data_IF_704635898259
#
_entry.id   IF_704635898259
#
_cell.length_a   1.000
_cell.length_b   1.000
_cell.length_c   1.000
_cell.angle_alpha   90.00
_cell.angle_beta   90.00
_cell.angle_gamma   90.00
#
_symmetry.space_group_name_H-M   'P 1'
#
loop_
_entity.id
_entity.type
_entity.pdbx_description
1 polymer ?
#
# COMPACT_ATOMS: atom_id res chain seq x y z
N UNK A 1 36.54 -11.79 2.36
CA UNK A 1 36.09 -12.96 2.48
C UNK A 1 37.20 -13.94 2.06
N UNK A 2 37.56 -13.86 0.83
CA UNK A 2 38.28 -14.92 0.35
C UNK A 2 40.28 -14.66 1.95
N UNK A 3 40.37 -13.54 2.11
CA UNK A 3 41.52 -13.48 2.71
C UNK A 3 41.60 -14.41 4.34
N UNK A 4 40.29 -14.18 5.13
CA UNK A 4 39.27 -14.57 6.04
C UNK A 4 39.25 -16.41 6.47
N UNK A 5 39.11 -17.18 5.00
CA UNK A 5 38.86 -18.21 4.53
C UNK A 5 40.61 -18.82 4.21
N UNK A 6 41.22 -18.29 3.48
CA UNK A 6 42.46 -18.89 3.44
C UNK A 6 43.33 -18.65 5.13
N UNK A 7 43.04 -17.72 5.74
CA UNK A 7 43.87 -17.81 7.32
C UNK A 7 42.89 -18.72 8.19
N UNK A 8 41.86 -19.18 8.39
CA UNK A 8 40.86 -20.31 8.52
C UNK A 8 41.63 -21.80 8.06
N UNK A 9 42.60 -21.63 6.78
CA UNK A 9 42.79 -22.99 6.70
C UNK A 9 44.43 -23.33 7.44
N UNK A 10 44.85 -21.82 7.80
CA UNK A 10 45.85 -22.33 8.75
C UNK A 10 45.56 -22.52 9.77
N UNK A 11 44.53 -21.59 11.00
CA UNK A 11 44.53 -21.51 11.99
C UNK A 11 42.98 -21.69 12.26
N UNK A 12 42.69 -22.58 12.79
CA UNK A 12 41.61 -23.36 13.67
C UNK A 12 40.04 -22.18 14.07
N UNK A 13 41.35 -21.24 14.75
CA UNK A 13 40.49 -19.80 15.45
C UNK A 13 39.70 -18.95 14.44
N UNK A 14 40.23 -19.14 13.09
CA UNK A 14 39.87 -18.09 11.95
C UNK A 14 38.41 -18.97 11.15
N UNK A 15 38.10 -20.09 11.47
CA UNK A 15 36.75 -21.07 11.14
C UNK A 15 36.13 -20.01 11.65
N UNK A 16 35.65 -19.82 12.56
CA UNK A 16 34.82 -19.36 13.29
C UNK A 16 34.33 -18.02 12.46
N UNK A 17 35.13 -17.07 12.75
CA UNK A 17 34.96 -15.95 12.40
C UNK A 17 34.68 -15.83 10.54
N UNK A 18 35.08 -16.65 9.61
CA UNK A 18 34.47 -17.25 8.46
C UNK A 18 32.87 -17.59 8.41
N UNK A 19 32.36 -18.38 9.70
CA UNK A 19 31.30 -19.04 9.71
C UNK A 19 30.26 -17.31 10.05
N UNK A 20 31.03 -16.78 11.15
CA UNK A 20 30.23 -15.59 11.42
C UNK A 20 29.85 -14.36 10.49
N UNK A 21 31.09 -14.60 9.43
CA UNK A 21 31.33 -13.59 8.11
C UNK A 21 30.13 -13.71 7.19
N UNK A 22 29.72 -15.32 7.21
CA UNK A 22 28.64 -15.87 5.89
C UNK A 22 27.51 -15.62 6.82
N UNK A 23 27.68 -15.51 7.90
CA UNK A 23 26.04 -15.87 8.44
C UNK A 23 25.84 -13.98 8.61
N UNK A 24 26.65 -13.65 8.92
CA UNK A 24 26.33 -11.86 8.78
C UNK A 24 25.43 -11.68 7.48
N UNK A 25 25.38 -11.79 6.24
CA UNK A 25 25.03 -11.70 4.58
C UNK A 25 23.62 -11.91 4.80
N UNK A 26 22.82 -10.44 4.67
CA UNK A 26 21.73 -10.47 4.38
C UNK A 26 20.71 -11.81 3.21
N UNK A 27 20.02 -12.72 4.19
CA UNK A 27 19.16 -13.87 3.29
C UNK A 27 18.24 -13.10 2.30
N UNK A 28 17.81 -13.87 1.72
CA UNK A 28 16.48 -13.37 0.70
C UNK A 28 15.17 -13.94 2.13
N UNK A 29 14.20 -12.45 1.82
CA UNK A 29 13.23 -12.91 2.63
C UNK A 29 12.14 -13.76 1.80
N UNK A 30 11.14 -14.20 2.25
CA UNK A 30 10.07 -14.55 1.72
C UNK A 30 8.80 -13.97 1.95
N UNK A 31 7.82 -14.18 1.19
CA UNK A 31 6.56 -13.91 1.64
C UNK A 31 6.19 -13.13 2.64
N UNK A 32 6.37 -14.20 3.73
CA UNK A 32 5.65 -14.16 4.89
C UNK A 32 6.32 -13.04 6.03
N UNK A 33 7.74 -12.64 5.67
CA UNK A 33 8.80 -11.72 6.03
C UNK A 33 8.68 -10.54 5.82
N UNK A 34 8.26 -9.80 4.37
CA UNK A 34 7.77 -9.04 4.09
C UNK A 34 6.70 -7.93 4.63
N UNK A 35 6.63 -7.03 5.03
CA UNK A 35 5.61 -6.01 5.31
C UNK A 35 5.37 -5.43 3.65
N UNK A 36 4.37 -5.60 3.12
CA UNK A 36 3.74 -4.85 2.49
C UNK A 36 2.49 -3.86 2.49
N UNK A 37 2.90 -2.48 2.31
CA UNK A 37 1.83 -1.40 3.23
C UNK A 37 1.41 -0.45 1.69
N UNK A 38 0.42 0.13 1.93
CA UNK A 38 0.09 0.68 0.69
C UNK A 38 0.30 2.19 1.23
N UNK A 39 0.97 2.96 -0.18
CA UNK A 39 1.70 3.37 -0.21
C UNK A 39 3.31 3.59 -0.37
N UNK A 40 3.68 2.36 -0.12
CA UNK A 40 5.22 1.84 -0.30
C UNK A 40 5.60 2.27 -1.79
N UNK A 41 6.24 2.74 -1.80
CA UNK A 41 7.50 3.50 -3.00
C UNK A 41 7.82 2.50 -4.05
N UNK A 42 8.25 1.03 -3.54
CA UNK A 42 8.68 -0.11 -4.23
C UNK A 42 7.65 -0.94 -5.11
N UNK A 43 6.81 -0.42 -4.70
CA UNK A 43 5.60 -1.34 -5.37
C UNK A 43 5.05 -0.16 -6.31
N UNK A 44 5.06 -1.20 -7.61
CA UNK A 44 4.82 -0.49 -8.46
C UNK A 44 2.87 0.05 -9.03
N UNK A 45 2.67 1.37 -9.51
CA UNK A 45 1.25 1.59 -9.56
C UNK A 45 0.28 0.81 -10.26
N UNK A 46 0.69 0.21 -11.13
CA UNK A 46 0.34 -0.83 -11.89
C UNK A 46 -0.33 -1.93 -10.77
N UNK A 47 0.28 -2.69 -9.90
CA UNK A 47 -0.10 -3.17 -8.36
C UNK A 47 -1.42 -2.48 -7.84
N UNK A 48 -1.42 -1.63 -7.74
CA UNK A 48 -2.18 -0.81 -7.11
C UNK A 48 -3.61 -0.54 -7.54
N UNK A 49 -2.85 -0.35 -8.95
CA UNK A 49 -4.10 0.25 -9.78
C UNK A 49 -5.43 -1.28 -10.19
N UNK A 50 -4.50 -2.05 -10.58
CA UNK A 50 -5.01 -4.11 -10.08
C UNK A 50 -6.15 -4.18 -9.19
N UNK A 51 -5.32 -3.78 -8.31
CA UNK A 51 -5.85 -4.28 -7.01
C UNK A 51 -7.18 -3.35 -6.98
N UNK A 52 -7.58 -1.82 -7.08
CA UNK A 52 -8.03 -1.23 -7.27
C UNK A 52 -9.48 -1.44 -8.38
N UNK A 53 -9.29 -2.36 -9.34
CA UNK A 53 -9.91 -2.53 -10.42
C UNK A 53 -11.00 -3.52 -9.63
N UNK A 54 -10.07 -4.46 -9.64
CA UNK A 54 -10.47 -5.56 -8.99
C UNK A 54 -11.01 -5.77 -7.81
N UNK A 55 -10.38 -5.00 -6.56
CA UNK A 55 -11.50 -5.48 -5.34
C UNK A 55 -12.84 -4.29 -5.46
N UNK A 56 -12.78 -2.94 -5.96
CA UNK A 56 -13.63 -2.10 -5.80
C UNK A 56 -14.60 -2.61 -7.05
N UNK A 57 -14.89 -3.52 -8.10
CA UNK A 57 -15.83 -3.84 -8.87
C UNK A 57 -15.40 -2.88 -10.13
N UNK A 58 -14.88 -2.40 -10.62
CA UNK A 58 -14.20 -1.16 -11.46
C UNK A 58 -14.77 -1.79 -12.48
N UNK A 59 -15.91 -1.16 -13.34
CA UNK A 59 -16.69 -1.72 -14.98
C UNK A 59 -15.50 -1.28 -15.47
N UNK A 60 -15.03 -2.41 -16.52
CA UNK A 60 -14.42 -2.01 -17.49
C UNK A 60 -14.16 -1.48 -18.62
N UNK A 61 -15.05 -0.46 -18.57
CA UNK A 61 -15.59 0.45 -19.77
C UNK A 61 -15.27 1.60 -19.09
N UNK A 62 -14.97 1.77 -17.62
CA UNK A 62 -14.48 2.89 -16.53
C UNK A 62 -12.75 2.58 -16.44
N UNK A 63 -12.21 1.82 -16.59
CA UNK A 63 -11.31 1.47 -15.85
C UNK A 63 -10.34 2.54 -16.72
N UNK A 64 -10.34 2.77 -18.11
CA UNK A 64 -9.43 4.25 -18.76
C UNK A 64 -9.74 5.57 -18.10
N UNK A 65 -11.04 5.65 -17.31
CA UNK A 65 -11.11 6.95 -16.36
C UNK A 65 -10.71 7.00 -15.32
N UNK A 66 -10.18 5.86 -14.46
CA UNK A 66 -9.99 5.94 -13.42
C UNK A 66 -8.21 5.17 -13.23
N UNK A 67 -7.66 6.03 -12.74
CA UNK A 67 -5.97 5.57 -13.24
C UNK A 67 -5.11 6.26 -11.69
N UNK A 68 -4.09 5.36 -11.19
CA UNK A 68 -3.49 5.78 -9.79
C UNK A 68 -2.20 6.46 -10.83
N UNK A 69 -1.63 7.59 -9.70
CA UNK A 69 -0.64 8.12 -10.44
C UNK A 69 0.45 8.33 -8.68
N UNK A 70 1.57 8.36 -9.44
CA UNK A 70 2.37 9.03 -8.22
C UNK A 70 3.49 9.69 -9.05
N UNK A 71 3.76 11.12 -8.21
CA UNK A 71 4.34 12.15 -8.31
C UNK A 71 5.97 12.04 -7.94
N UNK A 72 7.67 11.39 -7.99
CA UNK A 72 7.92 11.66 -7.09
C UNK A 72 9.02 12.57 -6.31
N UNK A 73 8.30 13.57 -7.05
CA UNK A 73 8.86 15.27 -7.22
C UNK A 73 8.21 15.38 -6.19
N UNK A 74 6.68 15.14 -5.86
CA UNK A 74 5.69 15.65 -4.20
C UNK A 74 5.84 14.22 -3.16
N UNK A 75 6.32 13.51 -3.92
CA UNK A 75 6.01 11.87 -2.96
C UNK A 75 4.51 11.74 -3.12
N UNK A 76 3.61 12.07 -3.71
CA UNK A 76 1.85 12.41 -3.79
C UNK A 76 1.22 11.03 -4.57
N UNK A 77 0.75 10.42 -3.86
CA UNK A 77 -0.26 9.50 -4.82
C UNK A 77 -1.73 10.56 -5.09
N UNK A 78 -2.20 10.05 -6.58
CA UNK A 78 -3.14 10.55 -6.86
C UNK A 78 -4.30 9.61 -7.71
N UNK A 79 -5.77 9.43 -7.47
CA UNK A 79 -6.45 9.18 -8.25
C UNK A 79 -7.02 9.58 -9.34
N UNK A 80 -7.53 9.54 -10.45
CA UNK A 80 -8.29 10.98 -11.33
C UNK A 80 -9.72 9.76 -11.04
N UNK A 81 -10.24 10.41 -11.66
CA UNK A 81 -11.92 9.84 -11.83
C UNK A 81 -12.70 9.37 -10.27
N UNK A 82 -11.94 9.71 -9.92
CA UNK A 82 -12.73 8.99 -8.31
C UNK A 82 -14.46 8.85 -7.95
N UNK A 83 -15.13 10.00 -8.95
CA UNK A 83 -16.45 10.07 -8.68
C UNK A 83 -16.89 9.42 -10.09
N UNK A 84 -16.40 8.77 -11.20
CA UNK A 84 -17.32 8.08 -12.55
C UNK A 84 -17.70 6.84 -12.38
N UNK A 85 -17.57 6.24 -11.23
CA UNK A 85 -18.13 4.89 -10.92
C UNK A 85 -19.67 5.41 -10.18
N UNK A 86 -21.24 5.12 -10.55
CA UNK A 86 -22.22 5.05 -9.86
C UNK A 86 -22.04 4.82 -8.38
N UNK A 87 -22.93 5.05 -7.80
CA UNK A 87 -23.36 4.96 -6.06
C UNK A 87 -23.77 3.70 -6.34
N UNK A 88 -24.54 2.36 -7.61
CA UNK A 88 -25.23 1.32 -7.64
C UNK A 88 -23.80 0.25 -7.16
N UNK A 89 -22.51 1.17 -7.18
CA UNK A 89 -21.39 -0.07 -7.19
C UNK A 89 -21.67 -0.14 -5.56
N UNK A 90 -21.89 -1.04 -5.17
CA UNK A 90 -22.05 -1.54 -3.55
C UNK A 90 -20.44 -1.64 -3.20
N UNK A 91 -19.80 -2.62 -4.13
CA UNK A 91 -18.02 -2.08 -3.37
C UNK A 91 -17.07 -1.33 -3.49
N UNK A 92 -17.74 -0.29 -3.92
CA UNK A 92 -17.31 1.36 -3.87
C UNK A 92 -17.76 2.16 -2.67
N UNK A 93 -19.39 1.95 -2.28
CA UNK A 93 -19.62 2.93 -1.70
C UNK A 93 -20.38 1.92 -0.48
N UNK A 94 -20.17 1.02 -0.24
CA UNK A 94 -20.83 0.49 0.87
C UNK A 94 -19.69 -0.97 1.11
N UNK A 95 -18.68 -1.85 0.42
CA UNK A 95 -18.09 -2.45 1.26
C UNK A 95 -16.93 -2.08 1.60
N UNK A 96 -16.01 -0.82 0.89
CA UNK A 96 -14.96 -0.25 1.16
C UNK A 96 -15.02 1.33 0.98
N UNK A 97 -15.90 1.65 0.67
CA UNK A 97 -16.51 3.18 0.71
C UNK A 97 -17.77 3.16 1.91
N UNK A 98 -18.32 4.36 1.62
CA UNK A 98 -19.38 5.20 1.95
C UNK A 98 -19.65 6.57 1.10
N UNK A 99 -21.13 6.86 1.77
CA UNK A 99 -21.90 7.37 0.74
C UNK A 99 -20.54 9.17 0.86
N UNK A 100 -20.20 9.33 1.56
CA UNK A 100 -19.21 10.45 1.86
C UNK A 100 -17.93 10.54 1.07
N UNK A 101 -17.51 9.46 1.49
CA UNK A 101 -16.48 8.92 0.61
C UNK A 101 -15.69 7.53 0.35
N UNK A 102 -16.38 7.98 -1.12
CA UNK A 102 -16.11 6.32 -1.59
C UNK A 102 -14.58 5.33 -1.97
N UNK A 103 -14.86 4.36 -1.83
CA UNK A 103 -13.79 3.29 -2.03
C UNK A 103 -12.46 3.97 -2.46
N UNK A 104 -12.42 5.06 -3.64
CA UNK A 104 -11.15 5.25 -4.58
C UNK A 104 -10.79 6.44 -3.54
N UNK A 105 -11.96 7.32 -3.07
CA UNK A 105 -10.92 8.45 -2.03
C UNK A 105 -10.24 7.92 -0.86
N UNK A 106 -10.83 7.17 -0.58
CA UNK A 106 -10.15 6.38 0.90
C UNK A 106 -8.81 5.50 0.73
N UNK A 107 -8.89 4.83 -0.81
CA UNK A 107 -7.27 4.22 -1.42
C UNK A 107 -6.34 5.32 -1.42
N UNK A 108 -6.56 6.42 -2.28
CA UNK A 108 -6.19 8.13 -2.33
C UNK A 108 -5.86 8.20 -0.77
N UNK A 109 -6.57 8.37 0.27
CA UNK A 109 -5.64 8.48 1.31
C UNK A 109 -4.81 7.84 2.23
N UNK A 110 -5.38 6.18 2.06
CA UNK A 110 -4.72 5.74 2.69
C UNK A 110 -3.01 5.40 1.90
N UNK A 111 -3.01 6.09 0.19
CA UNK A 111 -1.17 5.62 -0.44
C UNK A 111 -0.75 6.62 0.20
N UNK A 112 -1.72 7.97 0.64
CA UNK A 112 -0.80 9.50 0.86
C UNK A 112 -0.42 9.42 2.47
N UNK A 113 -0.78 7.88 3.55
CA UNK A 113 -0.74 8.01 4.81
C UNK A 113 -1.53 9.21 5.73
N UNK A 114 -2.86 9.44 4.66
CA UNK A 114 -3.93 10.26 5.57
C UNK A 114 -5.02 9.32 6.11
N UNK A 115 -5.26 10.04 7.35
CA UNK A 115 -6.56 9.64 7.69
C UNK A 115 -7.97 10.17 7.25
N UNK A 116 -9.20 9.71 6.90
CA UNK A 116 -10.06 9.89 6.07
C UNK A 116 -10.99 10.97 7.25
N UNK A 117 -11.30 12.12 6.94
CA UNK A 117 -11.89 12.63 7.61
C UNK A 117 -13.05 13.95 6.73
N UNK A 118 -14.22 13.06 7.74
CA UNK A 118 -15.24 13.57 6.73
C UNK A 118 -16.33 15.14 7.75
N UNK A 119 -16.17 16.37 7.23
CA UNK A 119 -16.96 17.27 7.50
C UNK A 119 -17.97 17.97 6.89
N UNK A 120 -18.65 18.38 8.07
CA UNK A 120 -20.40 19.08 7.59
C UNK A 120 -20.22 20.39 7.55
N UNK A 121 -20.83 20.74 6.71
CA UNK A 121 -20.89 22.65 6.65
C UNK A 121 -22.26 22.90 7.33
N UNK A 122 -21.92 23.79 8.48
CA UNK A 122 -22.88 24.27 9.48
C UNK A 122 -23.13 25.92 8.92
N UNK A 123 -24.15 25.95 9.36
CA UNK A 123 -24.35 27.54 9.51
C UNK A 123 -24.43 28.34 10.72
N UNK A 124 -23.76 28.97 11.05
CA UNK A 124 -23.40 29.56 12.17
C UNK A 124 -24.93 31.10 12.03
N UNK A 125 -25.48 31.23 14.01
CA UNK A 125 -26.13 32.14 13.64
C UNK A 125 -25.80 33.85 13.19
N UNK A 126 -24.81 34.31 12.59
CA UNK A 126 -24.39 35.01 11.61
C UNK A 126 -24.36 35.09 10.58
N UNK A 127 -24.81 33.69 9.66
CA UNK A 127 -25.03 33.40 8.50
C UNK A 127 -23.59 32.70 7.82
N UNK A 128 -22.77 32.75 8.76
CA UNK A 128 -21.27 32.25 8.39
C UNK A 128 -21.17 30.67 8.40
N UNK A 129 -20.61 30.09 7.39
CA UNK A 129 -20.23 28.71 7.04
C UNK A 129 -19.46 28.33 7.81
N UNK A 130 -19.07 27.18 8.36
CA UNK A 130 -17.89 26.63 8.81
C UNK A 130 -17.95 25.00 8.97
N UNK A 131 -16.72 24.63 9.20
CA UNK A 131 -16.89 23.09 8.67
C UNK A 131 -16.86 22.69 10.14
N UNK A 132 -17.46 21.24 10.29
CA UNK A 132 -17.31 20.84 11.89
C UNK A 132 -17.03 19.10 11.63
N UNK A 133 -16.26 18.65 11.93
CA UNK A 133 -15.89 16.89 12.23
C UNK A 133 -17.24 16.05 12.10
N UNK A 134 -17.74 15.97 11.50
CA UNK A 134 -18.69 14.63 11.78
C UNK A 134 -18.09 13.15 12.41
N UNK A 135 -18.01 13.12 13.22
CA UNK A 135 -17.24 11.88 13.79
C UNK A 135 -18.13 10.50 13.62
N UNK A 136 -18.97 10.32 13.28
CA UNK A 136 -19.77 8.95 13.06
C UNK A 136 -19.52 8.91 11.56
N UNK A 137 -19.78 9.18 10.48
CA UNK A 137 -19.01 9.31 9.02
C UNK A 137 -17.21 9.20 9.05
N UNK A 138 -16.85 10.04 9.89
CA UNK A 138 -15.78 9.60 10.21
C UNK A 138 -15.15 8.67 10.45
N UNK A 139 -15.73 7.78 11.71
CA UNK A 139 -15.45 6.92 12.10
C UNK A 139 -15.65 5.27 11.37
N UNK A 140 -16.48 5.81 10.40
CA UNK A 140 -17.84 4.50 9.30
C UNK A 140 -16.42 4.77 8.58
N UNK A 141 -15.59 5.85 7.78
CA UNK A 141 -14.81 5.88 6.61
C UNK A 141 -13.60 5.17 7.54
N UNK A 142 -13.45 5.38 8.73
CA UNK A 142 -11.91 4.60 9.25
C UNK A 142 -12.12 3.33 8.90
N UNK A 143 -12.79 2.67 9.13
CA UNK A 143 -13.49 1.42 9.37
C UNK A 143 -13.37 0.53 7.70
N UNK A 144 -13.83 1.44 6.82
CA UNK A 144 -13.77 1.26 5.18
C UNK A 144 -11.86 1.05 4.86
N UNK A 145 -11.47 2.01 5.74
CA UNK A 145 -9.85 2.05 4.91
C UNK A 145 -9.02 1.03 5.85
N UNK A 146 -9.78 0.84 6.67
CA UNK A 146 -8.68 -0.57 7.52
C UNK A 146 -9.48 -1.89 6.71
N UNK A 147 -10.32 -1.89 6.28
CA UNK A 147 -11.14 -2.90 5.35
C UNK A 147 -9.96 -2.98 4.04
N UNK A 148 -9.70 -1.56 3.54
CA UNK A 148 -9.39 -1.56 2.19
C UNK A 148 -7.52 -2.39 2.41
N UNK A 149 -6.91 -2.00 3.67
CA UNK A 149 -6.09 -1.97 3.70
C UNK A 149 -5.99 -3.97 4.24
N UNK A 150 -6.56 -4.22 4.45
CA UNK A 150 -6.56 -5.96 5.06
C UNK A 150 -7.17 -6.47 3.65
N UNK A 151 -7.92 -6.21 2.61
CA UNK A 151 -7.74 -6.87 1.65
C UNK A 151 -6.84 -6.19 0.37
N UNK A 152 -5.76 -5.59 0.69
CA UNK A 152 -4.75 -5.08 -0.43
C UNK A 152 -3.79 -6.26 0.58
N UNK A 153 -2.99 -6.55 1.64
CA UNK A 153 -2.68 -7.25 2.19
C UNK A 153 -2.82 -9.05 1.82
N UNK A 154 -4.05 -9.07 1.83
CA UNK A 154 -4.02 -10.45 1.30
C UNK A 154 -4.21 -10.36 -0.17
N UNK A 155 -4.81 -9.46 -0.92
CA UNK A 155 -4.74 -9.50 -2.91
C UNK A 155 -3.37 -9.61 -3.09
N UNK A 156 -2.32 -8.75 -2.58
CA UNK A 156 -0.96 -8.80 -2.82
C UNK A 156 -0.30 -9.89 -3.20
N UNK A 157 -0.17 -11.01 -2.33
CA UNK A 157 0.16 -12.42 -1.84
C UNK A 157 -0.73 -13.29 -2.79
N UNK A 158 -1.64 -13.12 -2.93
CA UNK A 158 -2.75 -14.22 -3.24
C UNK A 158 -2.33 -14.75 -4.45
N UNK A 159 -1.91 -14.33 -5.33
CA UNK A 159 -1.72 -14.57 -7.11
C UNK A 159 -0.37 -15.34 -6.71
N UNK A 160 0.47 -16.35 -7.60
CA UNK A 160 1.81 -16.81 -7.12
C UNK A 160 2.42 -16.12 -7.70
N UNK A 161 2.16 -15.57 -8.99
CA UNK A 161 3.33 -14.78 -10.30
C UNK A 161 3.39 -13.78 -9.31
N UNK A 162 2.62 -13.08 -9.13
CA UNK A 162 2.51 -11.78 -8.52
C UNK A 162 3.06 -11.56 -7.24
N UNK A 163 3.21 -12.94 -6.47
CA UNK A 163 4.25 -13.12 -5.06
C UNK A 163 5.56 -13.11 -5.06
N UNK A 164 5.76 -13.96 -6.21
CA UNK A 164 7.05 -14.22 -7.19
C UNK A 164 7.77 -13.17 -7.72
N UNK A 165 7.43 -12.27 -8.25
CA UNK A 165 7.61 -11.00 -8.73
C UNK A 165 7.93 -9.86 -7.50
N UNK A 166 7.24 -9.84 -6.49
CA UNK A 166 7.51 -9.09 -5.33
C UNK A 166 8.35 -9.28 -4.16
N UNK A 167 8.19 -10.77 -4.45
CA UNK A 167 9.63 -11.39 -3.61
C UNK A 167 10.81 -11.11 -3.72
N UNK A 168 10.70 -10.80 -5.69
CA UNK A 168 12.01 -10.73 -6.02
C UNK A 168 12.33 -9.04 -6.03
N UNK A 169 11.71 -8.52 -6.43
CA UNK A 169 11.97 -7.04 -6.52
C UNK A 169 12.61 -6.77 -5.18
N UNK A 170 11.43 -6.71 -4.12
CA UNK A 170 11.86 -6.48 -2.88
C UNK A 170 13.86 -6.96 -2.44
N UNK A 171 13.85 -8.29 -2.55
CA UNK A 171 14.77 -8.53 -2.46
C UNK A 171 15.88 -8.03 -2.58
N UNK A 172 15.67 -7.71 -4.27
CA UNK A 172 16.73 -7.10 -5.06
C UNK A 172 17.10 -5.39 -4.69
N UNK A 173 15.93 -4.86 -4.68
CA UNK A 173 16.22 -3.31 -4.42
C UNK A 173 16.24 -3.33 -2.67
N UNK A 174 15.38 -3.91 -2.43
CA UNK A 174 15.22 -3.35 -0.46
C UNK A 174 16.38 -4.24 0.74
N UNK A 175 16.37 -5.27 0.27
CA UNK A 175 17.12 -6.41 1.22
C UNK A 175 18.46 -6.39 0.81
N UNK A 176 18.82 -6.29 -0.36
CA UNK A 176 20.36 -6.37 -1.26
C UNK A 176 21.20 -4.80 -0.38
N UNK A 177 20.67 -4.39 0.30
CA UNK A 177 21.31 -2.91 -0.08
C UNK A 177 21.34 -2.82 1.70
N UNK A 178 21.03 -3.46 2.11
CA UNK A 178 21.37 -3.51 3.86
C UNK A 178 22.83 -3.68 4.29
#
# INVERSE_FOLDING_TARGET
LRQAQRAAEQDPAFAVNVEALTAAQPKDLDASEIEVRLGATWIDKEYIQQFMYETFDTPFYLQRSIEVHYTPFTAEWQISGKNVVGQNNVAAYSTYGTGRANAYKILEDSLNLRDVRIYDTVEDADGKERRVLNAKETTLAAQKQQAIWDAFRDWIWRDPERRQALVRQYNEEMNATR
#
